data_IF_905862447635
#
_entry.id   IF_905862447635
#
_cell.length_a   1.000
_cell.length_b   1.000
_cell.length_c   1.000
_cell.angle_alpha   90.00
_cell.angle_beta   90.00
_cell.angle_gamma   90.00
#
_symmetry.space_group_name_H-M   'P 1'
#
loop_
_entity.id
_entity.type
_entity.pdbx_description
1 polymer ?
#
# COMPACT_ATOMS: atom_id res chain seq x y z
N UNK A 1 18.95 -10.66 -15.97
CA UNK A 1 18.83 -11.85 -15.63
C UNK A 1 17.27 -11.89 -14.83
N UNK A 2 16.70 -12.57 -14.90
CA UNK A 2 15.06 -12.35 -14.78
C UNK A 2 15.01 -13.27 -13.51
N UNK A 3 14.55 -12.65 -12.66
CA UNK A 3 14.09 -13.33 -11.52
C UNK A 3 13.24 -14.10 -11.45
N UNK A 4 12.96 -15.16 -11.57
CA UNK A 4 11.92 -16.10 -11.69
C UNK A 4 11.11 -15.80 -10.09
N UNK A 5 9.79 -14.99 -10.10
CA UNK A 5 9.14 -15.10 -8.81
C UNK A 5 8.25 -16.24 -8.69
N UNK A 6 9.17 -16.96 -7.57
CA UNK A 6 8.21 -18.46 -7.22
C UNK A 6 6.74 -18.14 -6.97
N UNK A 7 6.24 -18.34 -6.71
CA UNK A 7 4.55 -18.65 -6.47
C UNK A 7 4.49 -19.18 -5.30
N UNK A 8 4.25 -18.39 -4.27
CA UNK A 8 3.88 -18.99 -2.76
C UNK A 8 3.03 -20.51 -2.75
N UNK A 9 3.03 -21.90 -2.49
CA UNK A 9 2.26 -22.90 -2.36
C UNK A 9 1.57 -22.44 -2.22
N UNK A 10 0.31 -22.54 -2.78
CA UNK A 10 -1.49 -22.31 -2.13
C UNK A 10 -1.76 -21.28 -1.88
N UNK A 11 -1.00 -20.07 -2.82
CA UNK A 11 -1.85 -18.61 -3.31
C UNK A 11 -3.24 -19.04 -4.49
N UNK A 12 -4.17 -18.61 -4.80
CA UNK A 12 -4.64 -18.51 -6.23
C UNK A 12 -3.95 -17.64 -6.97
N UNK A 13 -4.43 -17.71 -8.31
CA UNK A 13 -3.88 -16.61 -9.32
C UNK A 13 -4.41 -16.07 -8.75
N UNK A 14 -5.54 -14.98 -8.88
CA UNK A 14 -6.41 -14.31 -8.38
C UNK A 14 -5.64 -13.27 -6.96
N UNK A 15 -5.68 -14.43 -6.11
CA UNK A 15 -4.61 -13.49 -4.91
C UNK A 15 -3.70 -13.11 -5.21
N UNK A 16 -2.98 -13.78 -5.84
CA UNK A 16 -1.27 -13.10 -6.52
C UNK A 16 -1.32 -11.92 -7.38
N UNK A 17 -2.17 -11.74 -8.05
CA UNK A 17 -2.44 -10.83 -8.70
C UNK A 17 -3.33 -9.67 -7.94
N UNK A 18 -4.40 -9.46 -7.30
CA UNK A 18 -4.39 -8.55 -6.13
C UNK A 18 -3.31 -8.03 -4.85
N UNK A 19 -2.66 -9.36 -4.48
CA UNK A 19 -1.80 -8.72 -3.57
C UNK A 19 -0.69 -8.35 -4.16
N UNK A 20 0.06 -8.48 -5.55
CA UNK A 20 0.82 -7.84 -6.42
C UNK A 20 0.79 -6.42 -6.52
N UNK A 21 -0.62 -6.66 -7.27
CA UNK A 21 -0.37 -4.69 -7.49
C UNK A 21 -1.39 -4.03 -6.87
N UNK A 22 -1.86 -4.59 -5.23
CA UNK A 22 -1.74 -3.58 -4.42
C UNK A 22 -0.35 -3.05 -3.55
N UNK A 23 0.06 -4.06 -3.50
CA UNK A 23 1.36 -3.78 -3.51
C UNK A 23 2.55 -2.99 -4.01
N UNK A 24 2.55 -2.77 -5.22
CA UNK A 24 2.46 -2.10 -6.00
C UNK A 24 2.07 -0.26 -6.14
N UNK A 25 0.60 -0.32 -6.00
CA UNK A 25 -0.08 0.60 -6.48
C UNK A 25 0.24 1.76 -4.62
N UNK A 26 0.56 0.76 -3.80
CA UNK A 26 0.69 1.46 -2.17
C UNK A 26 2.03 2.23 -2.06
N UNK A 27 3.03 1.37 -2.72
CA UNK A 27 4.15 1.67 -3.02
C UNK A 27 4.22 2.65 -3.84
N UNK A 28 3.56 2.90 -4.55
CA UNK A 28 3.98 4.28 -5.90
C UNK A 28 4.58 3.86 -7.47
N UNK A 29 4.73 2.60 -7.35
CA UNK A 29 5.46 1.89 -8.57
C UNK A 29 4.73 2.15 -9.41
N UNK A 30 3.11 1.84 -9.49
CA UNK A 30 1.70 1.93 -10.03
C UNK A 30 1.36 3.77 -9.68
N UNK A 31 1.55 4.71 -10.83
CA UNK A 31 1.19 6.12 -10.27
C UNK A 31 0.00 5.56 -10.45
N UNK A 32 -0.69 6.93 -9.79
CA UNK A 32 -2.32 7.25 -10.04
C UNK A 32 -2.58 7.84 -11.45
N UNK A 33 -3.93 7.04 -12.15
CA UNK A 33 -4.30 7.04 -13.51
C UNK A 33 -3.85 6.65 -14.35
N UNK A 34 -2.52 5.69 -14.07
CA UNK A 34 -1.91 5.26 -15.13
C UNK A 34 -3.05 4.28 -15.33
N UNK A 35 -2.49 3.39 -16.79
CA UNK A 35 -3.86 2.50 -17.40
C UNK A 35 -3.30 0.96 -16.81
N UNK A 36 -4.09 0.07 -16.82
CA UNK A 36 -3.97 -1.73 -16.02
C UNK A 36 -4.22 -2.19 -17.66
N UNK A 37 -3.09 -2.85 -17.98
CA UNK A 37 -3.53 -3.58 -19.13
C UNK A 37 -3.43 -4.95 -18.41
N UNK A 38 -4.79 -5.67 -19.11
CA UNK A 38 -5.23 -6.96 -18.65
C UNK A 38 -3.54 -8.19 -19.45
N UNK A 39 -3.67 -7.71 -20.66
CA UNK A 39 -3.26 -8.72 -21.35
C UNK A 39 -1.03 -9.01 -20.61
N UNK A 40 -1.25 -7.73 -20.72
CA UNK A 40 0.68 -7.37 -20.13
C UNK A 40 0.65 -7.73 -19.03
N UNK A 41 -0.39 -7.52 -17.84
CA UNK A 41 -0.24 -7.92 -16.40
C UNK A 41 -0.63 -9.64 -16.60
N UNK A 42 -1.18 -10.26 -17.40
CA UNK A 42 -1.27 -11.72 -17.67
C UNK A 42 0.23 -12.17 -18.08
N UNK A 43 1.02 -11.78 -18.79
CA UNK A 43 1.91 -12.32 -19.19
C UNK A 43 3.32 -12.16 -17.95
N UNK A 44 3.04 -10.78 -17.58
CA UNK A 44 4.43 -10.52 -16.71
C UNK A 44 3.80 -11.32 -15.30
N UNK A 45 2.68 -11.53 -15.19
CA UNK A 45 2.42 -12.32 -13.46
C UNK A 45 2.28 -13.87 -14.00
N UNK A 46 2.30 -14.65 -15.12
CA UNK A 46 2.03 -15.40 -15.47
C UNK A 46 1.02 -16.34 -14.80
N UNK A 47 -0.39 -15.15 -15.18
CA UNK A 47 -1.18 -16.19 -14.59
C UNK A 47 -2.70 -16.07 -15.76
N UNK A 48 -3.82 -16.43 -15.65
CA UNK A 48 -4.83 -16.55 -16.85
C UNK A 48 -5.78 -14.19 -16.42
N UNK A 49 -5.83 -14.57 -17.80
CA UNK A 49 -6.37 -13.13 -17.96
C UNK A 49 -7.68 -12.71 -17.23
N UNK A 50 -8.59 -14.29 -16.70
CA UNK A 50 -9.58 -14.14 -15.97
C UNK A 50 -9.23 -13.95 -14.83
N UNK A 51 -8.09 -14.05 -14.11
CA UNK A 51 -7.71 -14.20 -12.48
C UNK A 51 -7.10 -12.61 -12.55
N UNK A 52 -6.21 -12.00 -13.60
CA UNK A 52 -6.17 -10.52 -13.87
C UNK A 52 -7.62 -9.85 -13.54
N UNK A 53 -8.41 -10.28 -14.50
CA UNK A 53 -9.77 -9.40 -14.23
C UNK A 53 -10.60 -9.60 -12.65
N UNK A 54 -10.27 -10.69 -12.17
CA UNK A 54 -10.86 -10.91 -10.49
C UNK A 54 -10.44 -9.92 -9.64
N UNK A 55 -8.63 -10.42 -9.85
CA UNK A 55 -8.23 -9.53 -8.76
C UNK A 55 -8.23 -7.63 -8.86
N UNK A 56 -8.32 -7.40 -10.47
CA UNK A 56 -8.38 -6.51 -10.34
C UNK A 56 -9.77 -5.63 -10.02
N UNK A 57 -10.81 -6.54 -10.39
CA UNK A 57 -12.36 -5.95 -9.21
C UNK A 57 -12.35 -6.15 -7.85
N UNK A 58 -11.25 -7.10 -7.58
CA UNK A 58 -11.26 -6.74 -5.74
C UNK A 58 -10.70 -5.61 -5.49
N UNK A 59 -9.13 -4.99 -6.26
CA UNK A 59 -8.80 -3.86 -6.07
C UNK A 59 -10.21 -2.34 -6.42
N UNK A 60 -10.19 -2.54 -6.92
CA UNK A 60 -11.97 -1.72 -7.44
C UNK A 60 -12.86 -1.78 -6.13
N UNK A 61 -12.81 -2.34 -5.52
CA UNK A 61 -13.69 -2.52 -4.67
C UNK A 61 -13.09 -1.75 -3.18
N UNK A 62 -11.84 -1.92 -3.28
CA UNK A 62 -11.11 -1.20 -2.03
C UNK A 62 -10.65 0.31 -2.79
N UNK A 63 -11.49 0.55 -4.12
CA UNK A 63 -11.52 1.64 -4.27
C UNK A 63 -9.72 2.29 -4.97
N UNK A 64 -8.57 1.53 -5.18
CA UNK A 64 -7.27 1.51 -5.59
C UNK A 64 -7.47 1.52 -7.09
N UNK A 65 -8.26 1.33 -7.75
CA UNK A 65 -8.46 0.63 -9.31
C UNK A 65 -10.16 1.43 -9.77
N UNK A 66 -10.21 1.87 -10.52
CA UNK A 66 -11.09 2.13 -11.39
C UNK A 66 -11.48 1.75 -12.58
N UNK A 67 -12.75 1.05 -13.03
CA UNK A 67 -13.21 0.67 -14.19
C UNK A 67 -13.54 1.50 -15.33
N UNK A 68 -13.27 1.65 -16.73
CA UNK A 68 -13.87 2.58 -17.02
C UNK A 68 -14.49 2.32 -18.56
N UNK A 69 -15.79 2.29 -18.56
CA UNK A 69 -16.56 1.59 -19.45
C UNK A 69 -16.01 1.53 -21.34
N UNK A 70 -15.91 0.28 -21.83
CA UNK A 70 -15.29 0.37 -23.10
C UNK A 70 -13.53 0.78 -22.97
N UNK A 71 -12.55 1.22 -21.87
CA UNK A 71 -11.47 1.13 -21.78
C UNK A 71 -10.36 0.63 -20.91
N UNK A 72 -11.51 0.05 -20.04
CA UNK A 72 -10.71 -1.39 -19.46
C UNK A 72 -10.12 -0.58 -17.74
N UNK A 73 -9.37 -0.80 -17.21
CA UNK A 73 -9.01 -0.66 -15.44
C UNK A 73 -7.82 1.15 -15.45
N UNK A 74 -7.91 1.55 -14.79
CA UNK A 74 -6.58 2.08 -14.19
C UNK A 74 -6.56 2.73 -12.88
N UNK A 75 -5.71 2.61 -11.86
CA UNK A 75 -5.21 3.11 -11.03
C UNK A 75 -5.90 4.32 -10.78
N UNK A 76 -6.72 4.49 -9.49
CA UNK A 76 -7.67 5.33 -9.14
C UNK A 76 -6.94 6.90 -8.75
N UNK A 77 -7.82 7.81 -9.53
CA UNK A 77 -7.21 9.32 -9.65
C UNK A 77 -6.64 9.32 -8.17
N UNK A 78 -5.79 10.79 -7.69
CA UNK A 78 -5.58 11.21 -6.36
C UNK A 78 -5.72 12.40 -6.41
N UNK A 79 -6.50 13.19 -5.49
CA UNK A 79 -6.97 14.59 -5.77
C UNK A 79 -6.04 15.74 -4.41
N UNK A 80 -5.76 16.51 -5.10
CA UNK A 80 -5.03 17.43 -3.63
C UNK A 80 -6.28 17.56 -2.40
N UNK A 81 -7.14 17.43 -3.07
CA UNK A 81 -8.62 17.61 -2.03
C UNK A 81 -8.69 16.72 -1.37
N UNK A 82 -8.96 15.85 -2.15
CA UNK A 82 -9.29 14.82 -1.07
C UNK A 82 -8.24 14.13 -0.33
N UNK A 83 -6.84 14.64 -0.32
CA UNK A 83 -5.47 14.49 0.48
C UNK A 83 -5.96 15.08 1.25
N UNK A 84 -5.99 16.23 1.54
CA UNK A 84 -6.06 17.24 2.36
C UNK A 84 -7.17 16.66 3.51
N UNK A 85 -8.20 16.51 2.73
CA UNK A 85 -9.56 16.08 4.22
C UNK A 85 -9.32 14.99 4.40
N UNK A 86 -8.53 13.88 4.02
CA UNK A 86 -8.28 12.88 4.32
C UNK A 86 -7.13 12.87 5.65
N UNK A 87 -6.21 13.77 5.77
CA UNK A 87 -4.89 14.17 6.32
C UNK A 87 -5.62 14.66 7.58
N UNK A 88 -6.68 15.51 7.23
CA UNK A 88 -7.47 16.82 8.42
C UNK A 88 -8.17 15.38 9.52
N UNK A 89 -9.05 14.53 8.49
CA UNK A 89 -9.82 13.98 9.79
C UNK A 89 -8.87 12.82 10.48
N UNK A 90 -7.89 11.84 9.24
CA UNK A 90 -6.69 11.23 10.41
C UNK A 90 -6.08 12.12 11.49
N UNK A 91 -5.97 13.07 11.24
CA UNK A 91 -5.35 14.32 12.70
C UNK A 91 -6.70 14.45 13.62
N UNK A 92 -7.60 14.53 13.52
CA UNK A 92 -8.60 14.64 14.33
C UNK A 92 -8.72 13.08 15.20
N UNK A 93 -8.77 12.24 14.55
CA UNK A 93 -8.96 10.67 14.99
C UNK A 93 -7.30 10.38 16.01
N UNK A 94 -6.54 10.97 15.21
CA UNK A 94 -4.89 10.41 15.75
C UNK A 94 -4.95 11.28 17.17
N UNK A 95 -4.95 12.73 16.93
CA UNK A 95 -5.18 13.38 18.15
C UNK A 95 -5.94 12.28 19.25
N UNK A 96 -7.44 12.21 18.83
CA UNK A 96 -8.44 11.60 20.30
C UNK A 96 -7.23 10.20 20.55
N UNK A 97 -6.71 9.40 19.70
CA UNK A 97 -6.86 8.20 20.34
C UNK A 97 -5.18 8.58 21.42
N UNK A 98 -4.39 9.54 20.84
CA UNK A 98 -3.13 9.79 21.61
C UNK A 98 -3.65 10.23 22.62
N UNK A 99 -4.74 11.09 22.84
CA UNK A 99 -4.46 11.52 24.19
C UNK A 99 -5.06 10.50 25.34
N UNK A 100 -6.18 9.71 24.69
CA UNK A 100 -6.21 8.38 25.62
C UNK A 100 -5.21 7.39 25.32
N UNK A 101 -4.59 7.40 24.24
CA UNK A 101 -3.18 6.52 24.88
C UNK A 101 -2.47 6.94 26.14
N UNK A 102 -1.90 8.03 25.84
CA UNK A 102 -1.42 9.37 26.94
C UNK A 102 -1.56 8.96 28.19
N UNK A 103 -3.13 9.13 28.58
CA UNK A 103 -4.05 8.80 29.88
C UNK A 103 -3.97 7.40 30.39
N UNK A 104 -3.98 6.45 29.99
CA UNK A 104 -4.24 5.05 30.07
C UNK A 104 -2.58 4.41 29.47
N UNK A 105 -1.69 4.68 28.71
CA UNK A 105 -0.56 4.35 28.86
C UNK A 105 0.56 3.87 29.61
N UNK A 106 0.86 2.53 30.62
CA UNK A 106 1.71 2.54 30.99
C UNK A 106 3.16 1.95 30.53
N UNK A 107 4.52 2.29 31.64
CA UNK A 107 5.50 2.42 31.32
C UNK A 107 6.14 1.40 30.16
N UNK A 108 5.77 0.01 30.15
CA UNK A 108 5.57 -0.78 28.75
C UNK A 108 5.35 -0.73 27.32
N UNK A 109 4.00 0.62 27.51
CA UNK A 109 3.10 1.18 26.08
C UNK A 109 4.18 2.12 25.78
N UNK A 110 5.45 3.31 27.01
CA UNK A 110 6.04 4.37 26.78
C UNK A 110 7.70 3.81 26.09
N UNK A 111 7.77 2.34 26.74
CA UNK A 111 8.94 1.66 25.60
C UNK A 111 9.08 1.48 24.94
N UNK A 112 7.57 0.91 24.60
CA UNK A 112 7.34 0.89 22.82
C UNK A 112 7.77 1.95 21.77
N UNK A 113 6.36 2.97 22.53
CA UNK A 113 7.06 4.21 21.78
C UNK A 113 8.35 4.71 21.19
N UNK A 114 9.31 4.59 22.68
CA UNK A 114 10.55 5.35 22.89
C UNK A 114 11.19 4.22 21.69
N UNK A 115 11.30 3.08 21.79
CA UNK A 115 12.26 1.99 20.71
C UNK A 115 11.49 2.02 19.09
N UNK A 116 9.70 1.84 18.59
CA UNK A 116 10.10 2.51 17.66
C UNK A 116 10.13 3.61 16.86
N UNK A 117 10.15 4.81 17.86
CA UNK A 117 10.62 6.16 17.51
C UNK A 117 12.29 6.22 17.20
N UNK A 118 13.08 5.35 17.89
CA UNK A 118 14.40 5.49 17.90
C UNK A 118 14.47 4.62 16.47
N UNK A 119 13.51 3.30 15.90
CA UNK A 119 14.45 2.58 14.74
C UNK A 119 13.81 3.42 13.83
N UNK A 120 12.52 4.17 13.63
CA UNK A 120 12.54 5.23 12.47
C UNK A 120 13.31 5.82 12.17
N UNK A 121 13.87 6.56 13.27
CA UNK A 121 15.30 7.96 13.05
C UNK A 121 16.10 7.32 11.97
N UNK A 122 16.42 5.57 12.54
CA UNK A 122 18.10 5.46 12.13
C UNK A 122 17.45 4.55 10.58
N UNK A 123 16.20 4.41 9.98
CA UNK A 123 15.84 4.31 8.92
C UNK A 123 15.58 5.20 7.72
N UNK A 124 15.96 5.24 6.69
CA UNK A 124 15.84 6.12 5.47
C UNK A 124 14.11 6.33 4.92
N UNK A 125 13.72 6.89 5.20
CA UNK A 125 11.72 7.21 4.28
C UNK A 125 12.07 6.24 3.47
N UNK A 126 13.10 6.78 2.41
CA UNK A 126 12.66 6.44 0.86
C UNK A 126 13.78 5.74 0.24
N UNK A 127 13.71 5.01 -0.62
CA UNK A 127 14.62 4.05 -1.14
C UNK A 127 15.48 4.58 -1.69
N UNK A 128 17.41 4.91 -1.54
CA UNK A 128 18.04 5.12 -1.48
C UNK A 128 18.26 5.02 -3.48
N UNK A 129 18.24 6.43 -4.16
CA UNK A 129 18.17 6.62 -5.66
C UNK A 129 17.16 6.51 -6.06
N UNK A 130 15.63 6.26 -5.18
CA UNK A 130 14.61 6.40 -6.01
C UNK A 130 13.61 6.93 -5.00
N UNK A 131 13.61 8.21 -5.10
CA UNK A 131 13.14 8.84 -4.09
C UNK A 131 11.19 8.83 -3.57
N UNK A 132 10.67 8.57 -5.38
CA UNK A 132 9.23 8.12 -4.91
C UNK A 132 9.04 6.57 -4.68
N UNK A 133 9.74 5.97 -4.21
CA UNK A 133 9.62 4.64 -3.48
C UNK A 133 9.86 5.03 -1.95
N UNK A 134 8.84 4.72 -1.25
CA UNK A 134 8.78 4.08 0.20
C UNK A 134 9.67 2.81 0.51
N UNK A 135 10.59 3.40 1.32
CA UNK A 135 11.59 2.24 2.03
C UNK A 135 10.30 1.29 2.61
N UNK A 136 10.02 -0.02 2.64
CA UNK A 136 9.39 -1.42 3.39
C UNK A 136 9.87 -1.46 4.68
N UNK A 137 11.06 -1.06 4.81
CA UNK A 137 11.49 -1.34 6.35
C UNK A 137 11.03 0.09 7.47
N UNK A 138 11.20 1.08 6.94
CA UNK A 138 10.71 2.13 7.12
C UNK A 138 9.33 2.32 7.22
N UNK A 139 8.33 1.91 6.56
CA UNK A 139 6.94 1.43 6.28
C UNK A 139 6.42 0.86 7.12
N UNK A 140 7.15 -0.49 7.53
CA UNK A 140 7.21 -1.37 8.45
C UNK A 140 6.77 -0.66 10.33
N UNK A 141 8.34 -0.61 10.56
CA UNK A 141 8.42 0.54 11.40
C UNK A 141 7.19 1.57 12.02
N UNK A 142 6.99 2.72 10.70
CA UNK A 142 5.79 3.37 11.13
C UNK A 142 4.41 2.23 11.21
N UNK A 143 4.23 1.95 10.40
CA UNK A 143 3.10 1.24 11.26
C UNK A 143 2.99 0.59 12.93
N UNK A 144 4.05 -0.11 13.01
CA UNK A 144 4.06 -0.12 14.44
C UNK A 144 4.26 0.89 15.41
N UNK A 145 4.63 2.02 15.10
CA UNK A 145 5.11 3.60 15.74
C UNK A 145 3.31 3.93 16.10
N UNK A 146 2.33 3.27 15.60
CA UNK A 146 0.94 4.18 15.45
C UNK A 146 -0.38 2.59 16.12
N UNK A 147 0.41 1.71 16.33
CA UNK A 147 -0.48 0.29 17.17
C UNK A 147 0.24 -0.04 18.26
#
# INVERSE_FOLDING_TARGET
>A
MTATSERPRGMSQTRLVFERLRTAIVEGRLLPSSKLNIAALAEELSVSAGAVREGLAMLEAEALVVSEPARGYRVSPVSALDLRNLVEARIQVEQLCLAEAIRHGDLAWEGRIVSALHRLTRIAEREAGQPRHLNREWAANHGEFHY
#
